data_IF_651253999556
#
_entry.id   IF_651253999556
#
_cell.length_a   1.000
_cell.length_b   1.000
_cell.length_c   1.000
_cell.angle_alpha   90.00
_cell.angle_beta   90.00
_cell.angle_gamma   90.00
#
_symmetry.space_group_name_H-M   'P 1'
#
loop_
_entity.id
_entity.type
_entity.pdbx_description
1 polymer ?
#
# COMPACT_ATOMS: atom_id res chain seq x y z
N UNK A 1 28.83 36.69 35.59
CA UNK A 1 29.37 35.69 34.54
C UNK A 1 28.00 34.49 34.77
N UNK A 2 27.19 34.31 34.05
CA UNK A 2 26.13 33.68 33.90
C UNK A 2 26.72 32.78 32.70
N UNK A 3 26.34 31.31 33.16
CA UNK A 3 27.08 29.92 32.26
C UNK A 3 26.01 29.97 31.16
N UNK A 4 25.55 29.91 29.85
CA UNK A 4 25.04 29.74 28.84
C UNK A 4 24.48 28.28 29.33
N UNK A 5 23.16 27.91 29.77
CA UNK A 5 22.43 26.95 29.99
C UNK A 5 22.71 25.90 28.57
N UNK A 6 23.03 24.23 28.71
CA UNK A 6 22.71 23.75 27.72
C UNK A 6 21.72 23.55 26.80
N UNK A 7 21.68 23.19 25.70
CA UNK A 7 20.50 23.28 24.71
C UNK A 7 19.82 21.85 24.98
N UNK A 8 18.77 21.63 25.09
CA UNK A 8 17.53 20.51 25.80
C UNK A 8 18.03 19.90 24.56
N UNK A 9 18.18 18.47 24.39
CA UNK A 9 18.13 17.25 23.48
C UNK A 9 16.48 17.87 22.73
N UNK A 10 16.60 17.60 20.78
CA UNK A 10 15.43 18.12 20.46
C UNK A 10 14.38 16.90 20.10
N UNK A 11 13.21 17.42 20.64
CA UNK A 11 11.99 16.51 20.81
C UNK A 11 12.86 15.66 19.25
N UNK A 12 12.12 14.14 19.37
CA UNK A 12 12.55 13.36 18.55
C UNK A 12 11.50 13.87 17.51
N UNK A 13 12.08 13.68 15.79
CA UNK A 13 11.06 14.27 14.97
C UNK A 13 10.10 14.03 14.75
N UNK A 14 8.76 14.57 14.65
CA UNK A 14 7.32 13.78 14.65
C UNK A 14 7.64 12.40 13.20
N UNK A 15 6.99 11.72 13.30
CA UNK A 15 6.89 10.44 12.17
C UNK A 15 7.10 11.21 10.96
N UNK A 16 7.19 10.48 10.39
CA UNK A 16 7.10 10.63 8.66
C UNK A 16 6.05 10.87 8.19
N UNK A 17 5.01 11.10 8.18
CA UNK A 17 3.48 11.05 7.81
C UNK A 17 2.42 12.11 6.88
N UNK A 18 3.67 11.76 5.57
CA UNK A 18 4.01 12.93 4.47
C UNK A 18 3.12 12.04 3.28
N UNK A 19 2.47 12.32 2.34
CA UNK A 19 2.13 12.00 1.23
C UNK A 19 3.58 11.53 0.63
N UNK A 20 4.66 11.74 0.41
CA UNK A 20 5.78 11.12 0.15
C UNK A 20 6.34 9.93 0.56
N UNK A 21 6.47 10.04 1.94
CA UNK A 21 6.61 8.71 2.95
C UNK A 21 5.48 7.65 2.95
N UNK A 22 4.43 8.08 2.68
CA UNK A 22 3.37 6.74 2.66
C UNK A 22 3.18 5.96 1.13
N UNK A 23 3.78 7.14 0.25
CA UNK A 23 4.06 6.53 -1.31
C UNK A 23 5.38 5.56 -1.06
N UNK A 24 6.33 6.03 -0.38
CA UNK A 24 7.55 5.00 -0.92
C UNK A 24 7.18 3.36 0.49
N UNK A 25 6.14 3.85 1.87
CA UNK A 25 5.98 2.51 2.70
C UNK A 25 4.78 1.68 1.40
N UNK A 26 3.78 2.58 0.55
CA UNK A 26 3.92 1.44 -0.38
C UNK A 26 4.47 0.89 -1.81
N UNK A 27 5.59 1.32 -2.10
CA UNK A 27 6.45 0.79 -3.10
C UNK A 27 6.95 -0.19 -2.08
N UNK A 28 7.46 -0.06 -0.82
CA UNK A 28 8.19 -1.11 0.14
C UNK A 28 7.51 -2.58 0.21
N UNK A 29 6.13 -2.40 1.03
CA UNK A 29 4.82 -3.15 1.04
C UNK A 29 4.53 -4.16 -0.12
N UNK A 30 4.42 -3.40 -1.44
CA UNK A 30 4.33 -4.36 -2.81
C UNK A 30 5.52 -4.91 -2.63
N UNK A 31 6.87 -4.61 -3.03
CA UNK A 31 7.81 -5.57 -3.14
C UNK A 31 7.65 -6.54 -2.14
N UNK A 32 7.45 -6.31 -0.67
CA UNK A 32 7.58 -7.19 0.41
C UNK A 32 5.99 -8.30 0.17
N UNK A 33 4.85 -7.93 -0.34
CA UNK A 33 3.83 -8.98 -0.77
C UNK A 33 3.92 -9.99 -1.95
N UNK A 34 5.02 -9.22 -2.61
CA UNK A 34 5.28 -10.14 -4.13
C UNK A 34 6.40 -10.94 -3.91
N UNK A 35 7.67 -10.57 -2.87
CA UNK A 35 7.98 -11.83 -2.17
C UNK A 35 7.63 -12.66 -1.41
N UNK A 36 6.10 -12.22 -0.40
CA UNK A 36 5.98 -13.21 0.53
C UNK A 36 5.03 -14.02 -0.38
N UNK A 37 4.18 -14.16 -1.73
CA UNK A 37 3.71 -14.61 -2.65
C UNK A 37 4.60 -15.52 -2.85
N UNK A 38 5.87 -15.20 -3.33
CA UNK A 38 6.71 -16.28 -4.19
C UNK A 38 7.26 -16.92 -3.62
N UNK A 39 7.86 -16.95 -2.14
CA UNK A 39 9.08 -17.50 -1.65
C UNK A 39 7.79 -18.54 -0.36
N UNK A 40 6.70 -17.66 -0.09
CA UNK A 40 6.27 -18.41 1.60
C UNK A 40 6.63 -17.81 2.22
N UNK A 41 8.23 -16.95 2.51
CA UNK A 41 8.42 -16.63 3.89
C UNK A 41 7.60 -15.62 5.11
N UNK A 42 8.12 -15.42 6.21
CA UNK A 42 7.03 -15.19 7.09
C UNK A 42 7.37 -13.45 6.58
N UNK A 43 6.05 -12.63 6.87
CA UNK A 43 6.12 -11.35 6.55
C UNK A 43 6.94 -10.61 7.56
N UNK A 44 6.98 -10.72 8.72
CA UNK A 44 8.12 -10.49 9.72
C UNK A 44 9.45 -10.92 9.67
N UNK A 45 9.95 -11.53 8.70
CA UNK A 45 11.06 -11.62 8.54
C UNK A 45 11.80 -11.00 7.10
N UNK A 46 10.87 -11.27 6.14
CA UNK A 46 10.47 -10.06 5.15
C UNK A 46 10.75 -8.61 5.42
N UNK A 47 10.27 -8.06 6.33
CA UNK A 47 9.71 -6.63 6.34
C UNK A 47 11.17 -6.28 7.49
N UNK A 48 11.63 -7.29 8.55
CA UNK A 48 12.88 -7.16 9.25
C UNK A 48 13.92 -6.94 8.13
N UNK A 49 14.40 -7.93 7.31
CA UNK A 49 15.03 -8.03 6.48
C UNK A 49 15.17 -6.30 5.67
N UNK A 50 13.52 -6.03 5.30
CA UNK A 50 14.07 -5.03 4.46
C UNK A 50 14.66 -3.60 5.29
N UNK A 51 14.00 -3.78 6.47
CA UNK A 51 14.32 -2.42 7.10
C UNK A 51 15.97 -2.44 7.77
N UNK A 52 16.77 -3.73 7.43
CA UNK A 52 18.26 -3.56 7.39
C UNK A 52 18.89 -3.25 6.02
N UNK A 53 18.05 -3.96 5.58
CA UNK A 53 19.23 -3.29 3.85
C UNK A 53 18.54 -2.05 3.05
N UNK A 54 17.70 -1.28 3.39
CA UNK A 54 17.06 -0.43 2.52
C UNK A 54 17.55 1.08 4.19
N UNK A 55 17.64 2.04 2.51
CA UNK A 55 17.14 3.57 3.51
C UNK A 55 15.95 3.62 4.02
N UNK A 56 15.19 3.48 5.30
CA UNK A 56 13.91 3.86 5.90
C UNK A 56 14.19 4.93 5.92
N UNK A 57 14.65 6.06 6.20
CA UNK A 57 15.25 7.32 7.17
C UNK A 57 13.39 8.28 6.42
N UNK A 58 12.76 7.91 5.11
CA UNK A 58 12.07 8.74 4.58
C UNK A 58 10.49 7.81 4.61
N UNK A 59 10.52 6.51 4.93
CA UNK A 59 9.13 5.60 4.89
C UNK A 59 8.28 5.58 6.09
N UNK A 60 6.98 5.88 5.73
CA UNK A 60 6.20 5.77 7.23
C UNK A 60 6.47 4.06 7.60
N UNK A 61 6.93 3.96 8.79
CA UNK A 61 7.15 2.81 8.94
C UNK A 61 6.26 2.08 9.59
N UNK A 62 5.37 2.96 10.37
CA UNK A 62 4.01 2.37 10.87
C UNK A 62 2.93 1.92 9.42
N UNK A 63 3.17 2.87 8.26
CA UNK A 63 2.37 2.46 7.58
C UNK A 63 2.85 1.11 6.78
N UNK A 64 4.25 1.04 6.50
CA UNK A 64 5.08 -0.14 5.90
C UNK A 64 4.16 -1.34 6.45
N UNK A 65 4.50 -1.25 8.12
CA UNK A 65 3.94 -2.38 8.32
C UNK A 65 2.93 -2.46 8.53
N UNK A 66 2.05 -1.93 8.84
CA UNK A 66 1.03 -2.39 8.68
C UNK A 66 -0.11 -2.73 7.20
N UNK A 67 0.51 -1.80 6.18
CA UNK A 67 0.27 -2.82 4.53
C UNK A 67 1.23 -3.99 4.50
N UNK A 68 1.89 -4.31 4.88
CA UNK A 68 2.33 -5.33 4.57
C UNK A 68 2.34 -6.73 5.62
N UNK A 69 2.08 -6.25 6.77
CA UNK A 69 1.29 -7.70 7.55
C UNK A 69 -0.26 -7.79 7.47
N UNK A 70 -1.07 -6.58 7.18
CA UNK A 70 -2.09 -6.85 6.98
C UNK A 70 -2.54 -6.91 5.59
N UNK A 71 -1.72 -6.78 4.36
CA UNK A 71 -2.38 -7.51 3.21
C UNK A 71 -2.32 -9.14 2.91
N UNK A 72 -0.83 -9.43 3.60
CA UNK A 72 -0.62 -10.82 3.77
C UNK A 72 -1.72 -11.39 4.87
N UNK A 73 -2.05 -11.25 5.72
CA UNK A 73 -2.96 -11.91 6.49
C UNK A 73 -4.67 -12.36 5.74
N UNK A 74 -4.80 -11.00 5.54
CA UNK A 74 -6.28 -11.00 4.79
C UNK A 74 -6.12 -11.80 3.59
N UNK A 75 -5.10 -11.95 2.55
CA UNK A 75 -4.73 -12.29 1.66
C UNK A 75 -5.98 -12.74 0.86
N UNK A 76 -6.60 -13.98 0.80
CA UNK A 76 -7.57 -14.38 0.38
C UNK A 76 -9.28 -13.65 0.61
N UNK A 77 -9.09 -12.70 1.80
CA UNK A 77 -10.23 -11.91 2.18
C UNK A 77 -10.35 -10.99 1.17
N UNK A 78 -9.00 -10.15 0.62
CA UNK A 78 -9.23 -8.86 -0.14
C UNK A 78 -8.69 -10.22 -1.57
N UNK A 79 -8.66 -11.04 -2.17
CA UNK A 79 -9.37 -11.86 -3.84
C UNK A 79 -10.15 -11.62 -3.90
N UNK A 80 -11.25 -12.29 -2.69
CA UNK A 80 -12.62 -12.58 -3.23
C UNK A 80 -13.09 -11.54 -3.53
N UNK A 81 -12.56 -9.57 -2.98
CA UNK A 81 -12.89 -8.62 -3.06
C UNK A 81 -13.17 -8.02 -4.38
N UNK A 82 -12.11 -8.04 -5.06
CA UNK A 82 -11.73 -7.84 -6.47
C UNK A 82 -12.00 -8.71 -7.63
N UNK A 83 -11.99 -10.41 -7.07
CA UNK A 83 -11.95 -11.68 -7.73
C UNK A 83 -13.44 -11.46 -8.64
N UNK A 84 -14.51 -10.78 -8.14
CA UNK A 84 -15.62 -10.61 -9.24
C UNK A 84 -15.42 -9.57 -10.64
N UNK A 85 -14.47 -8.97 -9.94
CA UNK A 85 -14.58 -7.85 -11.38
C UNK A 85 -13.42 -8.12 -12.18
N UNK A 86 -12.46 -9.28 -12.05
CA UNK A 86 -11.54 -9.60 -13.03
C UNK A 86 -12.42 -10.62 -14.34
N UNK A 87 -11.96 -10.14 -15.27
CA UNK A 87 -12.42 -10.69 -16.40
C UNK A 87 -11.57 -11.79 -17.21
N UNK A 88 -10.61 -12.25 -16.11
CA UNK A 88 -9.89 -13.87 -16.55
C UNK A 88 -9.74 -13.94 -14.96
N UNK A 89 -9.15 -15.47 -14.82
CA UNK A 89 -8.76 -16.42 -13.12
C UNK A 89 -7.97 -15.74 -12.66
N UNK A 90 -7.66 -15.79 -11.15
CA UNK A 90 -6.89 -15.14 -10.54
C UNK A 90 -5.61 -15.50 -10.32
N UNK A 91 -5.33 -16.73 -10.97
CA UNK A 91 -4.40 -17.60 -11.19
C UNK A 91 -3.63 -16.97 -12.21
N UNK A 92 -4.23 -16.34 -13.14
CA UNK A 92 -3.43 -15.85 -14.41
C UNK A 92 -3.38 -14.40 -14.82
N UNK A 93 -3.20 -13.73 -12.71
CA UNK A 93 -2.60 -12.36 -13.14
C UNK A 93 -1.24 -12.44 -12.39
N UNK A 94 -0.64 -11.67 -13.26
CA UNK A 94 0.85 -11.99 -12.62
C UNK A 94 0.99 -11.17 -11.28
N UNK A 95 2.27 -11.88 -10.79
CA UNK A 95 2.51 -11.11 -9.14
C UNK A 95 2.56 -10.08 -8.87
N UNK A 96 2.68 -9.57 -9.25
CA UNK A 96 2.60 -7.77 -9.21
C UNK A 96 1.42 -7.26 -9.72
N UNK A 97 0.70 -7.48 -10.34
CA UNK A 97 -0.89 -7.17 -10.09
C UNK A 97 -1.09 -7.53 -9.55
N UNK A 98 -1.43 -8.87 -8.67
CA UNK A 98 -2.22 -9.50 -7.66
C UNK A 98 -1.40 -8.43 -6.18
N UNK A 99 -0.23 -8.40 -6.38
CA UNK A 99 0.54 -7.36 -4.66
C UNK A 99 -0.45 -6.08 -5.13
N UNK A 100 -0.20 -5.09 -5.94
CA UNK A 100 -0.87 -3.95 -6.44
C UNK A 100 -2.52 -4.07 -5.82
N UNK A 101 -3.24 -5.19 -6.60
CA UNK A 101 -4.86 -5.38 -6.42
C UNK A 101 -5.17 -5.57 -5.03
N UNK A 102 -3.69 -6.49 -4.15
CA UNK A 102 -4.01 -6.39 -2.98
C UNK A 102 -4.51 -5.54 -1.69
N UNK A 103 -2.82 -4.42 -2.08
CA UNK A 103 -2.52 -3.48 -1.38
C UNK A 103 -3.96 -2.35 -1.74
N UNK A 104 -4.04 -2.11 -3.01
CA UNK A 104 -5.30 -1.13 -3.11
C UNK A 104 -6.28 -1.62 -2.63
N UNK A 105 -7.11 -3.01 -2.88
CA UNK A 105 -8.02 -3.68 -2.26
C UNK A 105 -8.26 -3.33 -0.27
N UNK A 106 -6.85 -3.18 0.23
CA UNK A 106 -6.76 -3.37 1.48
C UNK A 106 -7.38 -1.59 1.80
N UNK A 107 -6.14 -1.19 1.42
CA UNK A 107 -6.52 0.22 1.96
C UNK A 107 -8.38 0.99 1.38
N UNK A 108 -8.81 0.09 0.24
CA UNK A 108 -10.00 0.56 -0.06
C UNK A 108 -11.06 0.60 1.02
N UNK A 109 -10.66 -0.70 1.33
CA UNK A 109 -11.86 -1.31 2.81
C UNK A 109 -11.60 -1.36 3.64
N UNK A 110 -10.48 -0.66 4.52
CA UNK A 110 -9.34 -0.74 5.72
C UNK A 110 -9.27 0.93 6.01
N UNK A 111 -8.89 1.78 5.15
CA UNK A 111 -8.17 3.21 5.23
C UNK A 111 -9.37 3.91 4.99
N UNK A 112 -10.27 4.58 5.23
CA UNK A 112 -11.49 4.98 4.82
C UNK A 112 -10.97 6.44 4.77
N UNK A 113 -10.35 7.02 5.80
CA UNK A 113 -9.50 8.33 5.64
C UNK A 113 -8.96 8.40 4.81
N UNK A 114 -8.42 7.60 3.91
CA UNK A 114 -7.82 7.53 2.51
C UNK A 114 -8.51 8.10 1.53
N UNK A 115 -8.91 8.81 0.67
CA UNK A 115 -9.57 9.47 -0.32
C UNK A 115 -9.65 8.37 -1.30
N UNK A 116 -10.61 7.63 -1.73
CA UNK A 116 -10.50 6.42 -2.63
C UNK A 116 -9.83 6.53 -4.36
N UNK A 117 -9.76 8.06 -4.56
CA UNK A 117 -9.13 8.39 -5.68
C UNK A 117 -7.61 8.12 -5.64
N UNK A 118 -7.71 9.15 -4.50
CA UNK A 118 -5.90 8.75 -4.34
C UNK A 118 -5.17 6.90 -3.74
N UNK A 119 -6.39 6.35 -3.21
CA UNK A 119 -5.69 4.95 -3.89
C UNK A 119 -5.42 4.50 -5.43
N UNK A 120 -6.58 4.50 -6.05
CA UNK A 120 -6.14 4.61 -7.36
C UNK A 120 -5.27 4.82 -8.14
N UNK A 121 -4.74 6.46 -7.54
CA UNK A 121 -3.82 6.99 -8.44
C UNK A 121 -2.37 6.27 -7.96
N UNK A 122 -2.31 5.90 -6.56
CA UNK A 122 -0.93 5.34 -6.37
C UNK A 122 -1.03 4.10 -6.32
N UNK A 123 -1.87 3.09 -6.49
CA UNK A 123 -2.16 2.16 -7.44
C UNK A 123 -1.17 2.09 -8.77
N UNK A 124 -1.66 2.96 -9.81
CA UNK A 124 -1.27 3.47 -10.62
C UNK A 124 0.06 3.24 -10.54
N UNK A 125 0.45 4.05 -10.09
CA UNK A 125 1.85 4.72 -10.30
C UNK A 125 2.66 3.29 -9.31
N UNK A 126 2.40 2.48 -8.35
CA UNK A 126 2.92 1.06 -8.24
C UNK A 126 2.98 0.35 -9.45
N UNK A 127 1.87 0.43 -10.41
CA UNK A 127 1.86 -0.28 -11.57
C UNK A 127 2.55 0.26 -12.63
N UNK A 128 2.73 1.12 -13.02
CA UNK A 128 3.77 2.19 -14.00
C UNK A 128 5.35 1.44 -13.81
N UNK A 129 5.25 1.80 -12.20
CA UNK A 129 6.76 1.30 -11.80
C UNK A 129 7.43 0.05 -11.88
N UNK A 130 6.40 -1.39 -11.79
CA UNK A 130 6.81 -2.47 -12.16
C UNK A 130 5.99 -3.41 -12.13
N UNK A 131 4.86 -2.96 -13.03
CA UNK A 131 4.15 -3.88 -13.65
C UNK A 131 4.47 -4.06 -15.33
N UNK A 132 3.50 -4.70 -15.83
CA UNK A 132 4.18 -5.27 -17.45
C UNK A 132 3.59 -3.80 -18.23
N UNK A 133 3.61 -3.53 -19.51
CA UNK A 133 3.06 -2.47 -20.28
C UNK A 133 1.10 -2.82 -20.03
N UNK A 134 1.20 -1.62 -20.02
CA UNK A 134 -0.52 -1.66 -19.77
C UNK A 134 -1.31 -1.93 -18.43
N UNK A 135 -0.62 -2.53 -17.71
CA UNK A 135 -0.72 -3.64 -16.11
C UNK A 135 -1.73 -2.25 -15.16
N UNK A 136 -1.33 -1.01 -15.24
CA UNK A 136 -1.89 0.24 -14.97
C UNK A 136 -3.06 0.54 -15.06
N UNK A 137 -3.75 0.44 -16.53
CA UNK A 137 -5.34 0.39 -17.06
C UNK A 137 -6.06 -0.53 -16.74
N UNK A 138 -5.36 -1.66 -16.37
CA UNK A 138 -5.91 -2.79 -15.51
C UNK A 138 -6.17 -2.83 -14.67
N UNK A 139 -5.33 -2.64 -13.60
CA UNK A 139 -5.35 -2.40 -12.24
C UNK A 139 -6.25 -1.09 -11.78
N UNK A 140 -6.54 -0.12 -12.60
CA UNK A 140 -7.04 1.00 -12.00
C UNK A 140 -8.38 0.55 -12.41
N UNK A 141 -9.06 -0.16 -13.84
CA UNK A 141 -10.29 -0.52 -14.00
C UNK A 141 -10.85 -1.62 -12.66
N UNK A 142 -10.00 -2.11 -12.48
CA UNK A 142 -10.46 -3.25 -10.97
C UNK A 142 -10.56 -2.51 -9.78
N UNK A 143 -9.89 -1.52 -9.41
CA UNK A 143 -10.06 -0.86 -8.11
C UNK A 143 -11.09 0.44 -8.46
N UNK A 144 -11.44 0.61 -9.51
CA UNK A 144 -12.66 1.63 -9.73
C UNK A 144 -13.64 1.11 -9.30
N UNK A 145 -13.84 -0.55 -9.84
CA UNK A 145 -15.01 -1.32 -9.84
C UNK A 145 -15.44 -1.51 -8.06
N UNK A 146 -14.30 -1.94 -7.46
CA UNK A 146 -14.00 -1.99 -5.79
C UNK A 146 -14.50 -1.09 -5.04
N UNK A 147 -14.00 -0.09 -5.93
CA UNK A 147 -14.03 1.04 -5.01
C UNK A 147 -15.90 2.08 -5.45
N UNK A 148 -16.46 1.26 -6.25
CA UNK A 148 -17.99 1.36 -6.54
C UNK A 148 -18.48 0.80 -5.56
N UNK A 149 -18.29 -0.66 -5.30
CA UNK A 149 -18.99 -1.19 -4.49
C UNK A 149 -18.49 -0.79 -2.16
N UNK A 150 -17.38 -0.57 -2.63
CA UNK A 150 -17.32 -0.49 -0.65
C UNK A 150 -17.15 1.12 -0.58
N UNK A 151 -16.61 1.95 -1.52
CA UNK A 151 -16.93 3.69 -1.10
C UNK A 151 -18.33 4.19 -1.71
N UNK A 152 -19.89 3.62 -1.56
CA UNK A 152 -20.46 3.94 -2.30
C UNK A 152 -21.24 5.47 -1.83
N UNK A 153 -20.80 5.25 -0.48
CA UNK A 153 -20.84 6.73 0.28
C UNK A 153 -20.31 7.82 0.24
N UNK A 154 -18.94 7.74 0.09
CA UNK A 154 -17.67 8.76 -0.39
C UNK A 154 -18.07 8.83 -1.68
N UNK A 155 -18.64 8.27 -2.96
CA UNK A 155 -18.58 8.61 -4.51
C UNK A 155 -19.64 9.16 -4.59
N UNK A 156 -20.86 8.98 -3.61
CA UNK A 156 -22.57 9.74 -3.75
C UNK A 156 -22.00 11.32 -3.00
N UNK A 157 -21.50 11.30 -1.92
CA UNK A 157 -21.07 12.95 -1.37
C UNK A 157 -20.37 13.63 -2.42
N UNK A 158 -19.53 13.21 -3.46
CA UNK A 158 -18.77 14.26 -4.29
C UNK A 158 -19.52 13.97 -5.79
N UNK A 159 -19.94 13.81 -5.60
CA UNK A 159 -21.30 13.78 -7.04
C UNK A 159 -22.48 14.90 -6.80
N UNK A 160 -22.57 15.69 -5.92
CA UNK A 160 -23.75 16.02 -5.45
C UNK A 160 -23.19 17.64 -4.85
#
# INVERSE_FOLDING_TARGET
MQKPVPNAPRAPRQQANTPASRHKARRFAMQGVYEWQLSGNDPFEIEARYRVENAMHKVDLAYFHELLQQTTRRALELDAVYEPFLDRKIDQLNPVERSILRIGCYELVHHIEIPYPIVLDEAIELAKDFGATDSFKYINSILDEVAKKVRQTERNARKS
#
